data_IF_485895478010
#
_entry.id   IF_485895478010
#
_cell.length_a   1.000
_cell.length_b   1.000
_cell.length_c   1.000
_cell.angle_alpha   90.00
_cell.angle_beta   90.00
_cell.angle_gamma   90.00
#
_symmetry.space_group_name_H-M   'P 1'
#
loop_
_entity.id
_entity.type
_entity.pdbx_description
1 polymer ?
#
# COMPACT_ATOMS: atom_id res chain seq x y z
N UNK A 1 -5.73 22.47 -5.86
CA UNK A 1 -5.72 21.22 -5.71
C UNK A 1 -6.88 21.23 -4.74
N UNK A 2 -7.75 19.70 -5.26
CA UNK A 2 -8.69 19.72 -4.10
C UNK A 2 -8.20 18.72 -3.71
N UNK A 3 -7.70 18.96 -2.27
CA UNK A 3 -7.49 17.92 -1.31
C UNK A 3 -8.16 17.25 -0.28
N UNK A 4 -9.48 17.30 -0.36
CA UNK A 4 -10.48 16.13 0.06
C UNK A 4 -11.14 15.41 -1.10
N UNK A 5 -10.58 15.44 -2.39
CA UNK A 5 -10.79 14.77 -3.71
C UNK A 5 -9.67 13.72 -3.36
N UNK A 6 -8.31 14.21 -3.72
CA UNK A 6 -7.35 13.59 -3.14
C UNK A 6 -6.92 12.31 -1.96
N UNK A 7 -7.44 13.02 -0.72
CA UNK A 7 -7.70 12.03 0.15
C UNK A 7 -9.02 11.05 -0.03
N UNK A 8 -10.13 11.79 -0.90
CA UNK A 8 -11.26 10.39 -1.07
C UNK A 8 -10.79 9.47 -2.08
N UNK A 9 -9.83 9.80 -2.86
CA UNK A 9 -9.13 8.60 -4.19
C UNK A 9 -7.76 7.94 -2.98
N UNK A 10 -7.27 8.68 -2.47
CA UNK A 10 -6.44 7.51 -1.65
C UNK A 10 -7.33 6.51 -0.64
N UNK A 11 -8.02 7.12 -0.03
CA UNK A 11 -8.94 5.80 0.88
C UNK A 11 -9.76 4.73 -0.02
N UNK A 12 -10.49 5.00 -1.04
CA UNK A 12 -10.88 4.92 -2.36
C UNK A 12 -9.99 3.80 -3.01
N UNK A 13 -8.64 3.76 -3.04
CA UNK A 13 -7.29 2.95 -4.01
C UNK A 13 -6.86 1.71 -2.30
N UNK A 14 -6.65 2.34 -1.56
CA UNK A 14 -6.74 1.64 -0.44
C UNK A 14 -8.04 0.31 -0.14
N UNK A 15 -8.88 0.45 -0.10
CA UNK A 15 -10.32 -0.42 -0.47
C UNK A 15 -9.90 -1.08 -1.62
N UNK A 16 -10.16 -0.60 -2.34
CA UNK A 16 -9.73 -2.00 -3.62
C UNK A 16 -8.46 -2.34 -3.17
N UNK A 17 -7.13 -2.11 -3.23
CA UNK A 17 -6.12 -2.39 -3.15
C UNK A 17 -6.31 -3.80 -1.94
N UNK A 18 -6.88 -3.38 -0.85
CA UNK A 18 -7.10 -4.86 0.25
C UNK A 18 -7.83 -5.98 -1.11
N UNK A 19 -9.09 -5.53 -1.21
CA UNK A 19 -10.03 -6.44 -1.62
C UNK A 19 -9.17 -7.20 -2.77
N UNK A 20 -8.68 -6.82 -3.80
CA UNK A 20 -7.50 -7.42 -4.40
C UNK A 20 -6.44 -8.36 -3.57
N UNK A 21 -6.09 -8.12 -2.95
CA UNK A 21 -5.30 -9.04 -1.82
C UNK A 21 -5.91 -10.29 -1.23
N UNK A 22 -7.09 -9.80 -0.72
CA UNK A 22 -8.43 -10.81 -0.70
C UNK A 22 -8.50 -11.38 -1.37
N UNK A 23 -9.25 -11.38 -2.72
CA UNK A 23 -9.09 -12.24 -3.66
C UNK A 23 -7.92 -13.26 -4.19
N UNK A 24 -6.68 -12.31 -4.21
CA UNK A 24 -5.20 -13.39 -4.59
C UNK A 24 -5.34 -14.37 -3.73
N UNK A 25 -5.56 -14.29 -2.14
CA UNK A 25 -5.43 -15.12 -0.91
C UNK A 25 -6.62 -16.47 -1.06
N UNK A 26 -7.65 -15.79 -1.40
CA UNK A 26 -8.73 -16.78 -1.70
C UNK A 26 -8.44 -17.58 -2.49
N UNK A 27 -7.52 -17.40 -4.09
CA UNK A 27 -7.36 -17.89 -5.01
C UNK A 27 -6.08 -18.83 -4.69
N UNK A 28 -5.35 -18.65 -4.45
CA UNK A 28 -4.22 -18.84 -3.78
C UNK A 28 -4.80 -20.07 -2.77
N UNK A 29 -5.55 -19.96 -1.63
CA UNK A 29 -6.02 -20.96 -0.59
C UNK A 29 -6.82 -22.46 -1.81
N UNK A 30 -7.45 -21.95 -2.75
CA UNK A 30 -8.86 -22.66 -3.43
C UNK A 30 -7.27 -23.60 -4.16
N UNK A 31 -6.30 -23.21 -4.31
CA UNK A 31 -5.39 -24.24 -5.61
C UNK A 31 -6.22 -24.29 -6.98
N UNK A 32 -7.24 -24.12 -7.59
CA UNK A 32 -7.61 -24.01 -8.39
C UNK A 32 -7.88 -23.01 -9.38
N UNK A 33 -7.35 -21.74 -9.36
CA UNK A 33 -6.69 -20.80 -9.53
C UNK A 33 -6.15 -20.95 -11.04
N UNK A 34 -6.05 -20.53 -12.34
CA UNK A 34 -5.59 -20.20 -13.20
C UNK A 34 -4.42 -19.66 -12.62
N UNK A 35 -3.17 -19.41 -13.78
CA UNK A 35 -1.83 -19.17 -13.27
C UNK A 35 -2.21 -17.86 -13.57
N UNK A 36 -2.47 -17.51 -14.77
CA UNK A 36 -2.65 -16.58 -15.16
C UNK A 36 -3.47 -15.05 -14.84
N UNK A 37 -4.65 -16.16 -13.42
CA UNK A 37 -5.28 -15.02 -12.73
C UNK A 37 -4.63 -14.49 -11.71
N UNK A 38 -3.59 -15.20 -11.23
CA UNK A 38 -3.09 -15.32 -10.10
C UNK A 38 -2.03 -14.31 -10.22
N UNK A 39 -1.36 -14.32 -11.15
CA UNK A 39 0.10 -13.31 -12.45
C UNK A 39 -1.19 -11.64 -12.10
N UNK A 40 -2.19 -11.98 -13.15
CA UNK A 40 -2.85 -10.58 -13.53
C UNK A 40 -3.21 -9.74 -11.96
N UNK A 41 -3.65 -10.59 -10.58
CA UNK A 41 -4.07 -10.03 -9.68
C UNK A 41 -2.62 -9.47 -8.62
N UNK A 42 -1.71 -10.36 -8.65
CA UNK A 42 -0.08 -9.87 -8.36
C UNK A 42 0.06 -8.33 -9.52
N UNK A 43 -0.06 -8.11 -10.62
CA UNK A 43 0.18 -7.27 -10.99
C UNK A 43 -0.89 -5.96 -10.62
N UNK A 44 -2.13 -6.12 -10.62
CA UNK A 44 -2.97 -5.25 -10.82
C UNK A 44 -2.84 -5.08 -8.52
N UNK A 45 -2.31 -5.70 -7.79
CA UNK A 45 -1.75 -5.19 -6.08
C UNK A 45 -0.83 -3.74 -7.17
N UNK A 46 0.19 -4.64 -7.07
CA UNK A 46 1.48 -3.78 -7.40
C UNK A 46 1.29 -2.45 -8.07
N UNK A 47 0.26 -2.26 -9.00
CA UNK A 47 -0.15 -1.08 -9.88
C UNK A 47 -0.90 0.10 -8.79
N UNK A 48 -2.01 -0.83 -7.83
CA UNK A 48 -2.71 0.19 -6.93
C UNK A 48 -1.58 0.58 -5.62
N UNK A 49 -0.45 -0.13 -5.25
CA UNK A 49 0.42 0.20 -4.07
C UNK A 49 0.67 1.15 -5.05
N UNK A 50 1.47 1.36 -6.29
CA UNK A 50 1.97 2.49 -6.95
C UNK A 50 1.53 3.87 -6.79
N UNK A 51 -0.06 3.57 -6.97
CA UNK A 51 -0.82 4.80 -7.10
C UNK A 51 -1.13 5.03 -5.77
N UNK A 52 -1.64 4.56 -4.86
CA UNK A 52 -1.43 4.84 -3.19
C UNK A 52 -0.16 5.59 -2.78
N UNK A 53 1.53 4.93 -3.34
CA UNK A 53 2.30 5.90 -2.93
C UNK A 53 2.07 7.15 -3.66
N UNK A 54 1.80 6.99 -4.84
CA UNK A 54 1.75 8.51 -5.51
C UNK A 54 1.01 9.30 -4.95
N UNK A 55 0.18 9.28 -4.99
CA UNK A 55 -1.07 9.90 -3.99
C UNK A 55 -0.80 10.12 -2.58
N UNK A 56 0.16 9.51 -1.91
CA UNK A 56 0.37 9.57 -0.29
C UNK A 56 1.39 10.57 -0.12
N UNK A 57 2.56 10.36 -1.30
CA UNK A 57 3.38 11.32 -1.69
C UNK A 57 2.85 12.57 -1.93
N UNK A 58 1.91 12.87 -2.91
CA UNK A 58 1.45 14.67 -2.88
C UNK A 58 0.53 14.61 -1.89
N UNK A 59 -0.39 14.55 -0.74
CA UNK A 59 -0.70 14.70 0.07
C UNK A 59 0.10 14.71 1.08
N UNK A 60 1.65 14.85 1.00
CA UNK A 60 2.86 14.77 2.13
C UNK A 60 2.88 13.50 3.32
N UNK A 61 2.32 12.47 2.69
CA UNK A 61 3.01 11.03 3.58
C UNK A 61 4.22 10.43 3.70
N UNK A 62 4.41 10.08 4.15
CA UNK A 62 5.74 9.64 4.10
C UNK A 62 6.39 8.07 3.83
N UNK A 63 6.56 7.87 2.64
CA UNK A 63 6.86 6.38 2.14
C UNK A 63 8.38 5.57 2.59
N UNK A 64 7.74 4.44 2.86
CA UNK A 64 9.03 3.52 3.25
C UNK A 64 10.30 3.56 2.33
N UNK A 65 11.75 4.01 2.42
CA UNK A 65 12.35 4.04 1.46
C UNK A 65 13.03 2.13 1.27
N UNK A 66 12.39 1.55 1.61
CA UNK A 66 12.90 -0.12 2.04
C UNK A 66 12.15 -1.09 0.98
N UNK A 67 10.82 -0.53 0.95
CA UNK A 67 9.47 -1.47 0.22
C UNK A 67 9.16 -0.91 -1.04
N UNK A 68 9.41 -1.86 -2.70
CA UNK A 68 8.84 -1.86 -3.36
C UNK A 68 7.61 -2.68 -3.95
N UNK A 69 6.64 -2.45 -4.54
CA UNK A 69 6.47 -1.04 -4.10
C UNK A 69 6.61 -0.08 -3.00
N UNK A 70 6.69 1.29 -3.08
CA UNK A 70 7.27 1.56 -1.72
C UNK A 70 5.08 1.96 -0.62
N UNK A 71 5.65 1.68 0.26
CA UNK A 71 4.25 1.66 1.56
C UNK A 71 4.41 2.82 1.96
N UNK A 72 3.28 3.44 2.43
CA UNK A 72 2.97 4.44 3.21
C UNK A 72 3.32 4.05 4.94
N UNK A 73 3.96 5.21 5.08
CA UNK A 73 4.28 4.69 6.77
C UNK A 73 3.18 4.71 7.73
N UNK A 74 2.91 4.17 8.65
CA UNK A 74 1.67 4.57 9.34
C UNK A 74 3.09 4.60 11.05
N UNK A 75 1.90 5.58 11.80
CA UNK A 75 2.35 5.69 13.12
C UNK A 75 2.13 4.97 14.24
N UNK A 76 2.77 3.93 14.86
CA UNK A 76 2.08 2.94 16.16
C UNK A 76 1.59 3.69 17.24
N UNK A 77 0.86 3.14 17.72
CA UNK A 77 0.11 3.75 19.12
C UNK A 77 1.19 4.35 20.11
N UNK A 78 2.33 3.91 19.85
CA UNK A 78 3.22 4.68 20.69
C UNK A 78 4.10 6.00 20.03
N UNK A 79 3.06 6.13 19.15
CA UNK A 79 4.12 7.42 18.01
C UNK A 79 4.81 7.27 17.41
N UNK A 80 5.58 6.06 17.03
CA UNK A 80 6.94 5.78 16.39
C UNK A 80 6.17 5.60 14.82
N UNK A 81 6.91 5.89 13.97
CA UNK A 81 7.06 5.73 12.26
C UNK A 81 6.81 4.04 12.46
N UNK A 82 6.22 3.86 11.55
CA UNK A 82 6.90 2.07 11.01
C UNK A 82 5.93 1.29 9.60
N UNK A 83 6.85 1.09 9.47
CA UNK A 83 6.55 0.27 7.73
C UNK A 83 5.37 -0.72 8.39
N UNK A 84 4.37 -1.44 7.56
CA UNK A 84 3.12 -2.34 7.69
C UNK A 84 4.00 -3.41 6.84
N UNK A 85 4.89 -3.40 6.23
CA UNK A 85 5.24 -4.33 5.16
C UNK A 85 6.80 -5.21 6.11
N UNK A 86 7.53 -3.85 6.17
CA UNK A 86 9.02 -4.56 6.82
C UNK A 86 9.29 -4.56 8.29
N UNK A 87 8.28 -3.66 9.08
CA UNK A 87 8.24 -3.34 10.59
C UNK A 87 9.36 -2.22 10.42
N UNK A 88 10.35 -1.45 9.84
CA UNK A 88 11.51 -0.49 10.20
C UNK A 88 10.80 0.68 9.80
N UNK A 89 10.58 1.27 10.49
CA UNK A 89 11.10 3.10 10.07
C UNK A 89 11.81 3.76 11.09
N UNK A 90 13.00 4.01 11.58
CA UNK A 90 13.64 4.76 12.23
C UNK A 90 13.92 5.80 11.50
N UNK A 91 13.33 6.79 11.56
CA UNK A 91 13.53 8.17 11.49
C UNK A 91 14.27 8.65 12.82
N UNK A 92 16.04 8.28 12.60
CA UNK A 92 17.06 9.28 13.64
C UNK A 92 16.46 10.35 13.10
N UNK A 93 15.91 11.28 14.14
CA UNK A 93 15.73 12.93 14.07
C UNK A 93 17.42 13.00 13.98
N UNK A 94 17.65 13.73 13.03
CA UNK A 94 18.49 15.18 13.68
C UNK A 94 19.85 15.30 12.15
N UNK A 95 19.43 16.33 11.91
CA UNK A 95 20.29 17.55 11.61
C UNK A 95 19.44 19.40 11.28
#
# INVERSE_FOLDING_TARGET
>A
MDIDALHSALLSITVVSEKVRAAREILSATGDAPARLGKFLCEAENDLRMAQATLGGELGFSLCPRCWPPELVATDLDGKLNCPVCGRISHEQAA
#
